data_IF_609861171861
#
_entry.id   IF_609861171861
#
_cell.length_a   1.000
_cell.length_b   1.000
_cell.length_c   1.000
_cell.angle_alpha   90.00
_cell.angle_beta   90.00
_cell.angle_gamma   90.00
#
_symmetry.space_group_name_H-M   'P 1'
#
loop_
_entity.id
_entity.type
_entity.pdbx_description
1 polymer ?
#
# COMPACT_ATOMS: atom_id res chain seq x y z
N UNK A 1 -7.42 -13.31 -13.21
CA UNK A 1 -7.64 -12.05 -12.46
C UNK A 1 -7.24 -10.42 -13.22
N UNK A 2 -7.67 -9.72 -12.98
CA UNK A 2 -7.32 -8.30 -13.51
C UNK A 2 -7.31 -7.06 -12.61
N UNK A 3 -6.89 -6.27 -12.46
CA UNK A 3 -7.00 -4.87 -11.83
C UNK A 3 -7.14 -3.71 -12.96
N UNK A 4 -7.86 -2.43 -12.15
CA UNK A 4 -7.95 -1.01 -12.06
C UNK A 4 -7.60 -0.48 -11.18
N UNK A 5 -6.88 0.97 -11.60
CA UNK A 5 -6.61 2.16 -10.84
C UNK A 5 -7.08 3.27 -11.02
N UNK A 6 -7.79 3.93 -10.23
CA UNK A 6 -8.62 5.03 -10.18
C UNK A 6 -8.37 6.29 -9.40
N UNK A 7 -8.44 7.48 -10.37
CA UNK A 7 -8.44 9.12 -9.72
C UNK A 7 -7.19 9.86 -10.23
N UNK A 8 -7.61 10.99 -10.88
CA UNK A 8 -6.66 11.51 -11.75
C UNK A 8 -6.78 13.21 -10.71
N UNK A 9 -5.64 13.99 -10.40
CA UNK A 9 -5.44 15.36 -9.86
C UNK A 9 -5.77 16.46 -9.98
N UNK A 10 -6.47 16.48 -11.56
CA UNK A 10 -6.50 17.95 -12.01
C UNK A 10 -8.15 18.27 -11.33
N UNK A 11 -7.38 18.93 -9.70
CA UNK A 11 -8.38 19.40 -9.02
C UNK A 11 -8.51 20.96 -8.77
N UNK A 12 -9.82 21.39 -9.35
CA UNK A 12 -9.87 22.64 -8.99
C UNK A 12 -9.57 23.19 -7.09
N UNK A 13 -8.74 23.91 -7.24
CA UNK A 13 -8.47 24.44 -6.01
C UNK A 13 -9.25 24.92 -4.57
N UNK A 14 -11.01 25.01 -5.27
CA UNK A 14 -11.64 25.43 -4.38
C UNK A 14 -12.58 23.68 -3.89
N UNK A 15 -11.93 22.71 -4.64
CA UNK A 15 -12.82 21.68 -4.32
C UNK A 15 -11.90 20.23 -4.03
N UNK A 16 -12.26 19.22 -3.00
CA UNK A 16 -11.72 18.51 -2.46
C UNK A 16 -11.85 18.60 -0.91
N UNK A 17 -10.91 17.27 -0.63
CA UNK A 17 -10.78 17.51 1.26
C UNK A 17 -9.44 17.56 1.67
N UNK A 18 -9.16 18.12 2.37
CA UNK A 18 -7.69 18.71 3.20
C UNK A 18 -7.04 17.33 3.53
N UNK A 19 -5.77 17.28 3.12
CA UNK A 19 -5.01 16.61 3.42
C UNK A 19 -4.65 16.33 4.87
N UNK A 20 -4.28 15.61 5.45
CA UNK A 20 -4.06 15.63 7.02
C UNK A 20 -4.72 15.45 7.97
N UNK A 21 -6.11 15.75 7.71
CA UNK A 21 -7.36 15.33 9.08
C UNK A 21 -7.74 14.15 9.10
N UNK A 22 -7.92 13.83 10.12
CA UNK A 22 -8.79 11.99 10.36
C UNK A 22 -10.03 12.00 9.73
N UNK A 23 -10.81 13.20 10.19
CA UNK A 23 -12.12 13.16 9.20
C UNK A 23 -12.20 12.97 7.53
N UNK A 24 -10.71 13.73 6.91
CA UNK A 24 -10.83 13.05 5.73
C UNK A 24 -10.74 12.06 5.15
N UNK A 25 -9.92 11.14 5.58
CA UNK A 25 -10.35 9.52 5.71
C UNK A 25 -11.57 9.40 5.67
N UNK A 26 -12.52 9.36 6.37
CA UNK A 26 -13.55 9.21 6.71
C UNK A 26 -14.69 9.75 5.97
N UNK A 27 -14.97 10.69 5.33
CA UNK A 27 -15.00 11.45 4.39
C UNK A 27 -14.89 10.60 3.21
N UNK A 28 -13.65 10.51 2.36
CA UNK A 28 -13.38 9.77 1.14
C UNK A 28 -14.05 8.79 1.17
N UNK A 29 -13.95 8.10 2.53
CA UNK A 29 -14.50 6.60 2.52
C UNK A 29 -16.08 6.49 2.33
N UNK A 30 -16.57 7.73 2.97
CA UNK A 30 -18.08 7.87 3.24
C UNK A 30 -18.93 8.40 1.53
N UNK A 31 -18.08 8.93 1.05
CA UNK A 31 -18.13 9.77 -0.27
C UNK A 31 -18.41 7.88 -1.26
N UNK A 32 -17.65 7.48 -1.41
CA UNK A 32 -17.66 6.18 -1.92
C UNK A 32 -17.91 5.16 -2.20
N UNK A 33 -18.79 4.97 -0.82
CA UNK A 33 -19.72 3.73 -0.09
C UNK A 33 -20.74 3.99 -1.23
N UNK A 34 -21.28 4.50 -2.04
CA UNK A 34 -22.00 4.45 -2.79
C UNK A 34 -21.60 3.85 -3.95
N UNK A 35 -20.55 3.62 -4.30
CA UNK A 35 -19.78 2.84 -5.34
C UNK A 35 -19.58 1.81 -4.92
N UNK A 36 -19.23 1.43 -3.63
CA UNK A 36 -19.02 0.09 -3.14
C UNK A 36 -20.46 -0.53 -3.93
N UNK A 37 -21.74 -0.18 -2.82
CA UNK A 37 -23.03 -0.62 -3.41
C UNK A 37 -23.56 -1.03 -4.14
N UNK A 38 -22.71 0.34 -5.50
CA UNK A 38 -23.21 -0.11 -6.39
C UNK A 38 -22.11 -1.07 -7.47
N UNK A 39 -21.49 -1.50 -7.12
CA UNK A 39 -20.63 -2.14 -7.77
C UNK A 39 -20.94 -3.80 -7.53
N UNK A 40 -21.51 -3.72 -5.89
CA UNK A 40 -21.65 -5.23 -5.72
C UNK A 40 -23.32 -5.73 -5.91
N UNK A 41 -24.28 -4.65 -5.56
CA UNK A 41 -25.18 -4.86 -5.89
C UNK A 41 -26.30 -4.58 -7.26
N UNK A 42 -25.72 -3.89 -8.30
CA UNK A 42 -26.01 -3.68 -9.45
C UNK A 42 -25.19 -4.18 -10.32
N UNK A 43 -23.45 -4.21 -10.16
CA UNK A 43 -22.89 -4.41 -11.13
C UNK A 43 -22.86 -6.06 -10.68
N UNK A 44 -22.86 -6.84 -9.79
CA UNK A 44 -23.00 -8.07 -9.46
C UNK A 44 -21.52 -8.82 -9.09
N UNK A 45 -20.19 -7.48 -9.40
CA UNK A 45 -18.95 -8.03 -8.76
C UNK A 45 -18.53 -8.59 -7.84
N UNK A 46 -18.26 -9.74 -7.82
CA UNK A 46 -17.79 -10.57 -6.53
C UNK A 46 -16.28 -10.22 -5.87
N UNK A 47 -15.93 -10.14 -6.31
CA UNK A 47 -14.16 -9.77 -5.89
C UNK A 47 -13.80 -8.22 -6.13
N UNK A 48 -13.86 -7.54 -5.29
CA UNK A 48 -13.46 -6.45 -5.27
C UNK A 48 -12.89 -5.81 -4.00
N UNK A 49 -11.90 -5.01 -4.20
CA UNK A 49 -11.40 -4.55 -2.98
C UNK A 49 -11.01 -3.05 -3.23
N UNK A 50 -11.41 -2.22 -2.09
CA UNK A 50 -10.63 -0.91 -2.47
C UNK A 50 -10.09 -0.47 -0.93
N UNK A 51 -8.59 0.35 -1.16
CA UNK A 51 -8.28 0.81 -0.02
C UNK A 51 -8.29 2.27 -0.38
N UNK A 52 -9.05 3.34 -0.17
CA UNK A 52 -9.22 4.85 -0.41
C UNK A 52 -9.62 4.97 -1.65
N UNK A 53 -8.95 5.27 -2.38
CA UNK A 53 -8.76 6.14 -3.85
C UNK A 53 -8.12 4.43 -4.75
N UNK A 54 -7.75 3.64 -4.62
CA UNK A 54 -6.82 2.06 -4.96
C UNK A 54 -8.06 1.15 -4.50
N UNK A 55 -8.41 0.72 -6.26
CA UNK A 55 -9.66 -0.14 -6.20
C UNK A 55 -8.84 -0.97 -6.91
N UNK A 56 -9.35 -2.47 -6.75
CA UNK A 56 -8.72 -3.62 -7.50
C UNK A 56 -10.40 -4.34 -7.43
N UNK A 57 -10.30 -4.69 -9.00
CA UNK A 57 -11.81 -5.79 -9.49
C UNK A 57 -11.36 -6.99 -10.17
N UNK A 58 -11.50 -8.16 -9.52
CA UNK A 58 -11.31 -9.45 -10.18
C UNK A 58 -12.73 -9.42 -11.26
N UNK A 59 -11.96 -10.48 -12.33
CA UNK A 59 -12.94 -10.79 -13.50
C UNK A 59 -12.48 -11.78 -14.27
N UNK A 60 -13.32 -13.01 -14.78
CA UNK A 60 -13.11 -14.14 -15.22
C UNK A 60 -12.32 -13.65 -16.96
N UNK A 61 -13.03 -12.60 -17.32
CA UNK A 61 -12.65 -12.36 -18.82
C UNK A 61 -12.03 -10.99 -19.34
N UNK A 62 -11.27 -10.39 -20.15
CA UNK A 62 -10.61 -9.34 -20.47
C UNK A 62 -12.04 -7.94 -20.88
N UNK A 63 -13.04 -8.97 -21.78
CA UNK A 63 -13.85 -8.39 -22.40
C UNK A 63 -14.84 -7.96 -20.98
N UNK A 64 -14.84 -8.23 -20.13
CA UNK A 64 -16.17 -8.39 -19.20
C UNK A 64 -15.48 -7.24 -18.35
N UNK A 65 -14.14 -7.40 -17.86
CA UNK A 65 -13.67 -5.86 -17.26
C UNK A 65 -13.37 -4.94 -18.37
N UNK A 66 -13.10 -4.66 -19.40
CA UNK A 66 -13.39 -3.99 -19.79
C UNK A 66 -14.67 -3.13 -19.90
N UNK A 67 -16.19 -3.47 -20.06
CA UNK A 67 -17.05 -3.58 -20.11
C UNK A 67 -17.33 -2.69 -19.15
N UNK A 68 -16.97 -3.24 -17.79
CA UNK A 68 -17.37 -3.26 -15.94
C UNK A 68 -16.49 -1.80 -16.06
N UNK A 69 -14.89 -1.54 -16.85
CA UNK A 69 -14.86 -0.56 -17.07
C UNK A 69 -15.40 1.10 -17.28
N UNK A 70 -15.69 0.94 -18.49
CA UNK A 70 -17.17 1.86 -18.64
C UNK A 70 -17.42 2.13 -18.41
N UNK A 71 -18.13 1.08 -17.57
CA UNK A 71 -19.63 1.57 -16.65
C UNK A 71 -19.18 2.09 -15.49
N UNK A 72 -17.67 1.60 -14.79
CA UNK A 72 -17.11 2.59 -13.87
C UNK A 72 -16.77 3.93 -14.04
N UNK A 73 -16.39 4.07 -15.41
CA UNK A 73 -15.88 5.38 -15.67
C UNK A 73 -17.47 6.39 -15.76
N UNK A 74 -18.44 5.49 -16.19
CA UNK A 74 -19.50 6.68 -16.21
C UNK A 74 -20.09 6.97 -15.13
N UNK A 75 -20.47 5.72 -14.23
CA UNK A 75 -20.36 6.45 -12.54
C UNK A 75 -19.93 7.15 -12.28
N UNK A 76 -18.32 7.16 -12.07
CA UNK A 76 -17.70 8.24 -11.36
C UNK A 76 -17.91 9.68 -11.68
N UNK A 77 -18.00 9.69 -13.48
CA UNK A 77 -18.64 10.71 -13.84
C UNK A 77 -19.63 11.40 -13.42
N UNK A 78 -20.90 10.43 -13.48
CA UNK A 78 -22.24 11.23 -13.45
C UNK A 78 -22.84 11.23 -11.65
N UNK A 79 -22.16 10.02 -11.07
CA UNK A 79 -22.75 10.27 -9.82
C UNK A 79 -21.91 10.53 -8.65
N UNK A 80 -20.54 10.75 -9.20
CA UNK A 80 -19.33 11.36 -8.36
C UNK A 80 -18.99 12.10 -8.58
N UNK A 81 -18.78 12.80 -10.24
CA UNK A 81 -18.67 13.55 -10.00
C UNK A 81 -17.04 13.72 -10.34
N UNK A 82 -16.08 12.47 -10.25
CA UNK A 82 -15.14 12.23 -10.14
C UNK A 82 -14.56 11.75 -11.81
N UNK A 83 -12.79 11.68 -12.22
CA UNK A 83 -12.02 11.52 -12.77
C UNK A 83 -11.32 10.07 -12.65
N UNK A 84 -11.79 9.25 -13.45
CA UNK A 84 -10.66 7.82 -13.22
C UNK A 84 -9.83 7.94 -13.64
N UNK A 85 -8.16 7.79 -13.28
CA UNK A 85 -6.49 8.03 -13.93
C UNK A 85 -7.02 7.44 -14.96
N UNK A 86 -6.09 7.74 -15.94
CA UNK A 86 -5.88 6.69 -17.15
C UNK A 86 -4.84 5.94 -16.96
N UNK A 87 -4.47 5.63 -16.32
CA UNK A 87 -2.90 4.75 -16.13
C UNK A 87 -3.53 3.74 -15.44
N UNK A 88 -5.15 2.98 -15.77
CA UNK A 88 -5.44 1.95 -14.88
C UNK A 88 -5.10 0.34 -15.86
N UNK A 89 -5.18 -0.55 -15.20
CA UNK A 89 -4.41 -1.63 -16.53
C UNK A 89 -5.54 -3.03 -15.68
N UNK A 90 -5.76 -3.64 -17.25
CA UNK A 90 -6.34 -4.79 -16.97
C UNK A 90 -5.10 -5.92 -17.46
N UNK A 91 -4.95 -7.08 -16.60
CA UNK A 91 -3.40 -7.70 -17.07
C UNK A 91 -4.32 -9.05 -15.71
N UNK A 92 -3.94 -10.50 -16.21
CA UNK A 92 -4.17 -11.48 -16.00
C UNK A 92 -3.09 -11.48 -14.62
N UNK A 93 -3.38 -11.90 -13.54
CA UNK A 93 -2.82 -12.13 -11.99
C UNK A 93 -1.53 -13.41 -12.21
N UNK A 94 -1.59 -14.01 -12.78
CA UNK A 94 -0.51 -15.33 -13.49
C UNK A 94 0.35 -15.30 -13.95
N UNK A 95 0.53 -13.68 -14.43
CA UNK A 95 1.64 -13.08 -15.49
C UNK A 95 2.14 -12.33 -14.65
N UNK A 96 1.31 -11.33 -14.19
CA UNK A 96 2.08 -10.20 -13.43
C UNK A 96 1.13 -9.90 -11.94
N UNK A 97 1.68 -10.01 -11.36
CA UNK A 97 1.39 -9.93 -9.56
C UNK A 97 0.85 -8.54 -9.75
N UNK A 98 0.11 -8.33 -8.79
CA UNK A 98 -0.81 -7.29 -8.18
C UNK A 98 -0.24 -6.45 -6.71
N UNK A 99 0.25 -4.64 -7.54
CA UNK A 99 0.88 -3.96 -6.93
C UNK A 99 -0.78 -3.67 -6.18
N UNK A 100 -1.05 -3.67 -4.88
CA UNK A 100 -1.96 -2.84 -3.84
C UNK A 100 -1.46 -2.67 -2.57
N UNK A 101 -1.55 -1.89 -1.81
CA UNK A 101 -1.30 -1.59 -0.79
C UNK A 101 -0.04 -1.50 -0.01
N UNK A 102 1.64 -1.45 -1.27
CA UNK A 102 2.97 -1.38 -0.24
C UNK A 102 3.07 -3.08 -0.89
N UNK A 103 2.38 -3.75 -1.28
CA UNK A 103 2.67 -5.34 -1.55
C UNK A 103 2.90 -5.52 -3.19
N UNK A 104 3.17 -6.33 -3.64
CA UNK A 104 3.20 -6.81 -4.65
C UNK A 104 2.51 -8.21 -4.71
N UNK A 105 1.37 -9.23 -4.63
CA UNK A 105 0.78 -10.06 -4.46
C UNK A 105 0.69 -11.01 -5.86
N UNK A 106 0.95 -12.33 -5.77
CA UNK A 106 1.21 -13.27 -6.43
C UNK A 106 0.28 -14.73 -5.90
N UNK A 107 -0.55 -15.52 -6.76
CA UNK A 107 -1.26 -16.44 -6.73
C UNK A 107 -0.80 -17.13 -5.19
N UNK A 108 0.09 -17.66 -5.45
CA UNK A 108 0.71 -18.04 -4.11
C UNK A 108 1.53 -17.46 -3.56
N UNK A 109 2.18 -16.35 -3.18
CA UNK A 109 3.33 -15.40 -2.39
C UNK A 109 3.00 -14.22 -2.99
N UNK A 110 3.37 -13.20 -1.68
CA UNK A 110 3.58 -11.97 -1.95
C UNK A 110 4.61 -11.23 -1.76
N UNK A 111 5.10 -10.37 -2.03
CA UNK A 111 6.02 -9.72 -1.70
C UNK A 111 6.18 -8.05 -1.75
N UNK A 112 7.57 -7.29 -1.20
CA UNK A 112 7.06 -6.35 -0.99
C UNK A 112 7.13 -5.51 -1.92
N UNK A 113 6.94 -4.56 -2.54
CA UNK A 113 6.59 -3.60 -3.39
C UNK A 113 8.34 -3.18 -3.71
N UNK A 114 8.39 -3.43 -4.82
CA UNK A 114 10.21 -2.94 -5.66
C UNK A 114 10.35 -1.54 -5.13
N UNK A 115 9.25 -0.66 -5.27
CA UNK A 115 10.01 0.45 -4.38
C UNK A 115 10.34 0.76 -3.08
N UNK A 116 9.42 -0.07 -1.99
CA UNK A 116 9.55 -0.42 -0.77
C UNK A 116 10.44 -0.59 -0.64
N UNK A 117 10.80 -2.02 -1.17
CA UNK A 117 11.70 -2.92 -0.73
C UNK A 117 13.32 -2.08 -1.30
N UNK A 118 13.42 -1.34 -2.19
CA UNK A 118 14.45 -0.19 -2.51
C UNK A 118 14.82 0.38 -1.27
N UNK A 119 13.82 0.82 -0.50
CA UNK A 119 13.70 2.20 0.29
C UNK A 119 14.22 1.22 1.83
N UNK A 120 13.61 -0.01 1.84
CA UNK A 120 14.00 -0.50 2.91
C UNK A 120 15.42 -1.08 2.86
N UNK A 121 16.21 -1.93 1.96
CA UNK A 121 17.08 -1.88 1.79
C UNK A 121 18.14 -0.60 1.93
N UNK A 122 18.38 0.56 1.54
CA UNK A 122 18.78 1.57 1.15
C UNK A 122 18.81 2.17 2.72
N UNK A 123 17.94 1.88 3.84
CA UNK A 123 17.80 2.50 5.23
C UNK A 123 18.71 1.33 6.10
N UNK A 124 18.35 0.24 5.83
CA UNK A 124 18.85 -0.82 6.52
C UNK A 124 20.46 -0.86 6.30
N UNK A 125 20.87 -0.70 5.35
CA UNK A 125 22.00 -0.47 4.72
C UNK A 125 23.27 0.83 5.36
N UNK A 126 22.13 1.64 5.42
CA UNK A 126 22.63 3.37 6.35
C UNK A 126 22.46 2.69 7.78
N UNK A 127 21.70 2.00 8.22
CA UNK A 127 21.71 1.96 9.53
C UNK A 127 23.00 0.93 10.15
N UNK A 128 23.30 -0.01 9.40
CA UNK A 128 24.43 -0.89 9.92
C UNK A 128 25.50 -0.48 9.45
N UNK A 129 25.71 0.38 8.23
CA UNK A 129 27.42 1.36 7.81
C UNK A 129 27.55 2.11 9.24
N UNK A 130 26.61 2.81 10.07
CA UNK A 130 26.51 3.80 11.07
C UNK A 130 27.03 2.53 12.40
N UNK A 131 26.38 2.01 12.62
CA UNK A 131 26.27 1.03 13.78
C UNK A 131 28.01 0.25 13.38
N UNK A 132 28.39 -0.23 12.22
CA UNK A 132 29.76 -0.83 12.54
C UNK A 132 30.60 0.08 12.87
N UNK A 133 30.71 1.72 12.29
CA UNK A 133 31.65 2.54 12.97
C UNK A 133 31.43 3.15 14.15
N UNK A 134 30.62 2.30 15.41
CA UNK A 134 30.94 2.71 16.41
C UNK A 134 29.80 3.68 17.01
N UNK A 135 28.91 4.11 15.48
CA UNK A 135 27.97 5.49 16.15
C UNK A 135 26.38 4.54 16.99
N UNK A 136 26.39 5.19 17.93
CA UNK A 136 25.26 5.04 18.42
C UNK A 136 24.06 4.83 17.95
N UNK A 137 22.83 3.90 17.83
CA UNK A 137 21.72 4.22 17.12
C UNK A 137 20.88 5.23 17.66
N UNK A 138 19.49 5.85 16.86
CA UNK A 138 19.39 7.07 17.00
C UNK A 138 17.64 6.50 17.03
N UNK A 139 16.67 7.17 18.16
CA UNK A 139 15.30 6.58 17.96
C UNK A 139 14.73 6.41 16.87
N UNK A 140 14.29 7.50 15.82
CA UNK A 140 14.41 6.96 14.65
C UNK A 140 14.83 5.97 13.75
N UNK A 141 15.94 5.72 13.99
CA UNK A 141 16.37 4.16 13.23
C UNK A 141 15.84 3.36 13.56
N UNK A 142 15.82 3.42 15.24
CA UNK A 142 15.30 2.14 15.79
C UNK A 142 13.73 1.49 15.88
N UNK A 143 13.12 2.99 15.49
CA UNK A 143 11.59 2.88 15.06
C UNK A 143 11.40 2.43 13.37
N UNK A 144 12.16 3.46 12.74
CA UNK A 144 12.24 2.54 11.40
C UNK A 144 12.24 1.40 10.95
N UNK A 145 13.56 -0.02 12.09
CA UNK A 145 13.44 -1.14 12.12
C UNK A 145 12.23 -2.03 12.07
N UNK A 146 11.63 -1.38 13.47
CA UNK A 146 10.19 -1.66 13.58
C UNK A 146 9.42 -1.56 12.95
N UNK A 147 9.10 -0.71 12.04
CA UNK A 147 8.35 -0.40 11.65
C UNK A 147 8.58 -0.81 9.88
N UNK A 148 9.72 -1.10 9.35
CA UNK A 148 9.83 -2.12 8.69
C UNK A 148 9.70 -3.56 8.75
N UNK A 149 10.12 -4.32 10.54
CA UNK A 149 9.73 -5.36 10.68
C UNK A 149 7.96 -5.36 10.80
N UNK A 150 7.48 -4.67 11.02
CA UNK A 150 6.11 -5.05 10.72
C UNK A 150 5.52 -5.54 9.50
N UNK A 151 5.73 -4.43 8.13
CA UNK A 151 5.69 -4.46 7.05
C UNK A 151 6.32 -6.28 6.41
N UNK A 152 7.31 -6.34 6.78
CA UNK A 152 7.64 -8.16 6.50
C UNK A 152 6.85 -9.03 7.13
N UNK A 153 6.44 -8.75 7.95
CA UNK A 153 5.23 -9.61 8.60
C UNK A 153 4.01 -10.36 7.44
N UNK A 154 3.70 -9.49 6.55
CA UNK A 154 2.88 -9.75 5.57
C UNK A 154 2.92 -9.49 4.31
N UNK A 155 4.36 -10.50 3.99
CA UNK A 155 5.23 -10.97 2.67
C UNK A 155 6.10 -12.02 3.07
N UNK A 156 6.34 -12.73 2.02
CA UNK A 156 7.67 -13.61 1.96
C UNK A 156 8.60 -12.91 1.99
N UNK A 157 9.25 -12.87 3.06
CA UNK A 157 10.60 -12.16 3.54
C UNK A 157 11.53 -12.45 4.45
N UNK A 158 11.48 -13.85 4.28
CA UNK A 158 12.71 -14.69 4.87
C UNK A 158 14.34 -14.05 5.02
N UNK A 159 14.01 -13.53 3.60
CA UNK A 159 15.43 -13.73 2.80
C UNK A 159 16.23 -12.14 3.41
N UNK A 160 14.78 -11.52 3.13
CA UNK A 160 14.77 -9.97 3.39
C UNK A 160 15.40 -9.77 4.78
N UNK A 161 14.58 -10.46 5.82
CA UNK A 161 14.77 -10.06 7.06
C UNK A 161 16.10 -10.65 7.95
N UNK A 162 16.78 -12.06 6.92
CA UNK A 162 17.84 -12.66 7.15
C UNK A 162 19.15 -11.25 6.75
N UNK A 163 19.14 -10.81 5.70
CA UNK A 163 19.98 -10.58 5.11
C UNK A 163 20.19 -8.88 5.61
N UNK A 164 18.86 -8.47 5.61
CA UNK A 164 19.40 -6.70 6.47
C UNK A 164 18.51 -6.62 7.28
N UNK A 165 17.90 -7.35 8.47
CA UNK A 165 17.20 -7.10 9.61
C UNK A 165 18.28 -7.80 10.87
N UNK A 166 18.81 -8.91 10.35
CA UNK A 166 19.40 -9.76 11.48
C UNK A 166 20.32 -8.74 11.54
N UNK A 167 21.41 -8.28 10.82
CA UNK A 167 22.55 -7.44 11.32
C UNK A 167 22.46 -6.69 12.19
N UNK A 168 21.30 -5.74 12.47
CA UNK A 168 21.34 -4.39 13.31
C UNK A 168 20.25 -4.82 14.34
N UNK A 169 20.16 -6.07 14.08
CA UNK A 169 19.11 -6.71 15.22
C UNK A 169 19.56 -6.38 16.91
N UNK A 170 20.90 -7.26 16.78
CA UNK A 170 21.65 -6.86 18.18
C UNK A 170 21.77 -5.06 19.10
N UNK A 171 22.23 -3.95 17.71
CA UNK A 171 21.71 -3.26 17.90
C UNK A 171 20.54 -2.24 18.46
N UNK A 172 19.80 -3.04 17.80
CA UNK A 172 18.34 -2.64 18.22
C UNK A 172 17.65 -2.92 19.30
N UNK A 173 17.90 -4.38 19.85
CA UNK A 173 17.81 -4.33 21.04
C UNK A 173 18.53 -4.52 21.80
N UNK A 174 19.75 -3.71 21.97
CA UNK A 174 20.43 -2.97 22.65
C UNK A 174 20.57 -1.47 23.09
N UNK A 175 19.56 -0.50 21.71
CA UNK A 175 19.23 0.44 22.13
C UNK A 175 17.82 0.37 23.05
N UNK A 176 17.05 -0.63 22.81
CA UNK A 176 15.79 -0.70 23.69
C UNK A 176 15.74 -0.60 24.95
N UNK A 177 16.62 -1.37 25.34
CA UNK A 177 16.74 -1.78 26.50
C UNK A 177 17.78 -0.72 27.44
N UNK A 178 19.13 -0.18 27.00
CA UNK A 178 19.62 0.97 27.13
C UNK A 178 19.15 2.68 27.63
N UNK A 179 17.94 2.52 26.53
CA UNK A 179 17.59 3.85 26.31
C UNK A 179 15.88 4.20 26.62
N UNK A 180 15.30 2.57 25.89
CA UNK A 180 13.70 2.87 25.80
C UNK A 180 12.72 2.48 26.89
N UNK A 181 13.85 1.36 27.69
CA UNK A 181 13.12 0.33 29.05
C UNK A 181 13.51 1.68 30.54
N UNK A 182 14.78 2.32 30.55
CA UNK A 182 15.09 3.16 31.08
C UNK A 182 14.11 4.33 31.30
N UNK A 183 13.95 4.72 30.13
CA UNK A 183 12.81 6.15 30.16
C UNK A 183 11.87 5.90 30.60
N UNK A 184 11.01 4.72 30.15
CA UNK A 184 9.37 3.59 30.73
C UNK A 184 9.79 3.60 32.17
N UNK A 185 10.75 2.96 33.16
CA UNK A 185 10.53 3.24 34.17
C UNK A 185 11.03 4.33 35.18
#
# INVERSE_FOLDING_TARGET
>A
MRNIWLLDEDIDPETGIPIGNYLSQYCGNFYLSSFDHWLKEKMHVKHAFRYMDDIVIFGSSKEALHKLQKEVKRYFKTELHLTVKGNWQIFPTYVRGLDFVGYRSFLNFTLLRKSSCKSFKQKMNSIRKKTENGQMMRYSEWCSINSYKGWLKHCDSYRLQAKYIAPVQADADRYYQEVIQRKAA
#
